data_IF_430683070161
#
_entry.id   IF_430683070161
#
_cell.length_a   1.000
_cell.length_b   1.000
_cell.length_c   1.000
_cell.angle_alpha   90.00
_cell.angle_beta   90.00
_cell.angle_gamma   90.00
#
_symmetry.space_group_name_H-M   'P 1'
#
loop_
_entity.id
_entity.type
_entity.pdbx_description
1 polymer ?
#
# COMPACT_ATOMS: atom_id res chain seq x y z
N UNK A 1 -27.88 -3.53 -6.23
CA UNK A 1 -27.25 -4.14 -5.69
C UNK A 1 -25.52 -3.84 -6.52
N UNK A 2 -24.21 -3.35 -5.11
CA UNK A 2 -23.03 -3.60 -6.18
C UNK A 2 -22.40 -4.73 -6.93
N UNK A 3 -22.08 -3.79 -8.16
CA UNK A 3 -21.46 -4.73 -8.90
C UNK A 3 -20.01 -5.64 -9.03
N UNK A 4 -19.50 -5.11 -8.13
CA UNK A 4 -18.52 -5.52 -7.37
C UNK A 4 -18.07 -5.51 -5.87
N UNK A 5 -17.02 -6.88 -5.19
CA UNK A 5 -17.15 -7.16 -4.09
C UNK A 5 -15.70 -6.54 -3.19
N UNK A 6 -14.69 -6.71 -4.68
CA UNK A 6 -13.62 -6.06 -4.26
C UNK A 6 -13.24 -4.69 -5.48
N UNK A 7 -12.80 -3.78 -4.62
CA UNK A 7 -11.94 -2.65 -5.82
C UNK A 7 -10.32 -2.72 -4.88
N UNK A 8 -9.56 -3.07 -5.95
CA UNK A 8 -7.88 -2.86 -5.76
C UNK A 8 -7.50 -1.26 -6.17
N UNK A 9 -6.87 -0.72 -5.79
CA UNK A 9 -6.52 0.71 -6.06
C UNK A 9 -4.95 0.68 -6.02
N UNK A 10 -4.22 1.45 -6.97
CA UNK A 10 -3.30 1.19 -7.23
C UNK A 10 -2.73 2.64 -7.34
N UNK A 11 -1.57 3.50 -6.04
CA UNK A 11 -1.61 4.69 -7.14
C UNK A 11 -0.18 4.37 -7.90
N UNK A 12 -0.37 5.45 -9.04
CA UNK A 12 0.99 4.90 -9.73
C UNK A 12 1.88 6.59 -10.23
N UNK A 13 2.72 6.61 -10.34
CA UNK A 13 3.46 7.98 -10.79
C UNK A 13 4.56 7.14 -11.94
N UNK A 14 4.84 7.71 -12.35
CA UNK A 14 5.64 7.02 -13.88
C UNK A 14 6.13 5.78 -14.01
N UNK A 15 5.43 4.52 -13.92
CA UNK A 15 5.36 2.73 -13.38
C UNK A 15 5.06 1.94 -14.69
N UNK A 16 5.91 2.49 -15.80
CA UNK A 16 5.59 1.72 -16.94
C UNK A 16 6.00 0.16 -16.85
N UNK A 17 7.54 0.06 -15.99
CA UNK A 17 8.13 -1.33 -15.83
C UNK A 17 6.98 -2.07 -14.87
N UNK A 18 6.52 -1.53 -14.10
CA UNK A 18 6.21 -2.35 -12.85
C UNK A 18 4.45 -2.37 -13.01
N UNK A 19 3.90 -1.22 -13.56
CA UNK A 19 2.27 -1.42 -13.44
C UNK A 19 1.57 -2.18 -14.28
N UNK A 20 2.69 -3.03 -15.20
CA UNK A 20 1.83 -4.18 -16.06
C UNK A 20 1.88 -5.28 -15.29
N UNK A 21 2.94 -6.01 -14.41
CA UNK A 21 3.69 -6.70 -13.53
C UNK A 21 2.23 -6.61 -12.02
N UNK A 22 2.51 -5.74 -11.58
CA UNK A 22 0.89 -5.02 -10.36
C UNK A 22 -0.29 -6.21 -10.96
N UNK A 23 -0.88 -5.17 -12.17
CA UNK A 23 -2.11 -5.74 -12.70
C UNK A 23 -2.05 -7.31 -13.25
N UNK A 24 -1.32 -7.98 -13.63
CA UNK A 24 -1.10 -9.17 -13.78
C UNK A 24 -1.39 -10.13 -12.83
N UNK A 25 -0.72 -9.42 -11.22
CA UNK A 25 -0.61 -10.20 -10.00
C UNK A 25 -2.29 -10.12 -9.28
N UNK A 26 -2.39 -8.82 -9.44
CA UNK A 26 -4.07 -8.36 -9.20
C UNK A 26 -4.96 -9.61 -10.08
N UNK A 27 -4.91 -9.69 -11.31
CA UNK A 27 -5.73 -10.74 -12.13
C UNK A 27 -5.62 -12.42 -11.41
N UNK A 28 -4.43 -12.72 -11.55
CA UNK A 28 -4.11 -14.09 -10.91
C UNK A 28 -4.78 -13.85 -9.30
N UNK A 29 -4.78 -12.79 -8.48
CA UNK A 29 -5.81 -13.03 -7.22
C UNK A 29 -7.13 -13.51 -7.35
N UNK A 30 -7.66 -12.53 -8.04
CA UNK A 30 -8.76 -12.34 -8.07
C UNK A 30 -9.86 -13.65 -8.75
N UNK A 31 -9.29 -15.01 -9.86
CA UNK A 31 -9.02 -15.98 -10.05
C UNK A 31 -9.49 -16.96 -8.98
N UNK A 32 -8.78 -16.71 -7.87
CA UNK A 32 -9.11 -17.18 -6.46
C UNK A 32 -9.87 -17.19 -5.67
N UNK A 33 -10.65 -15.68 -6.23
CA UNK A 33 -12.55 -15.65 -6.05
C UNK A 33 -12.86 -15.24 -6.99
N UNK A 34 -13.56 -16.69 -7.78
CA UNK A 34 -14.54 -16.40 -8.81
C UNK A 34 -15.75 -15.61 -8.71
N UNK A 35 -16.37 -16.30 -7.83
CA UNK A 35 -17.69 -15.47 -7.16
C UNK A 35 -17.53 -14.20 -7.00
N UNK A 36 -16.82 -13.56 -6.83
CA UNK A 36 -16.47 -12.62 -6.79
C UNK A 36 -15.84 -11.03 -8.08
N UNK A 37 -16.60 -9.91 -8.09
CA UNK A 37 -15.90 -9.30 -9.19
C UNK A 37 -14.94 -8.21 -8.66
N UNK A 38 -14.22 -7.67 -9.42
CA UNK A 38 -12.53 -7.80 -8.69
C UNK A 38 -12.49 -6.06 -10.16
N UNK A 39 -12.72 -4.73 -9.04
CA UNK A 39 -12.39 -3.54 -10.20
C UNK A 39 -11.15 -3.40 -9.84
N UNK A 40 -10.06 -3.02 -10.60
CA UNK A 40 -9.03 -2.45 -10.63
C UNK A 40 -9.31 -0.83 -11.07
N UNK A 41 -8.89 -0.34 -9.75
CA UNK A 41 -8.76 1.60 -10.25
C UNK A 41 -7.06 2.14 -10.39
N UNK A 42 -6.55 2.22 -11.10
CA UNK A 42 -5.06 2.87 -11.38
C UNK A 42 -5.60 4.60 -11.01
N UNK A 43 -4.59 4.95 -10.24
CA UNK A 43 -4.65 6.20 -9.83
C UNK A 43 -3.26 6.90 -10.52
N UNK A 44 -3.26 7.51 -12.01
CA UNK A 44 -2.61 7.54 -12.45
C UNK A 44 -1.51 9.40 -12.16
N UNK A 45 -0.96 9.02 -11.46
CA UNK A 45 -0.17 10.57 -10.52
C UNK A 45 0.69 11.50 -11.33
N UNK A 46 0.08 12.50 -12.22
CA UNK A 46 1.28 13.38 -12.83
C UNK A 46 2.09 12.35 -14.12
N UNK A 47 1.78 11.35 -14.07
CA UNK A 47 2.39 10.35 -15.06
C UNK A 47 2.53 10.96 -16.46
N UNK A 48 4.26 10.75 -17.19
CA UNK A 48 4.67 11.79 -17.99
C UNK A 48 5.12 9.95 -19.00
N UNK A 49 4.76 8.79 -18.19
CA UNK A 49 5.59 7.63 -19.42
C UNK A 49 4.04 6.87 -19.54
N UNK A 50 3.89 5.89 -19.95
CA UNK A 50 3.18 5.07 -20.35
C UNK A 50 2.41 3.94 -19.05
N UNK A 51 2.08 4.43 -18.05
CA UNK A 51 1.68 4.01 -17.08
C UNK A 51 0.26 4.39 -17.18
N UNK A 52 -0.07 5.00 -18.00
CA UNK A 52 -2.05 5.11 -18.02
C UNK A 52 -2.33 4.47 -18.93
N UNK A 53 -1.61 4.01 -20.00
CA UNK A 53 -1.61 3.37 -21.26
C UNK A 53 -1.73 1.80 -20.89
N UNK A 54 -0.34 1.46 -20.44
CA UNK A 54 -0.36 0.05 -20.15
C UNK A 54 -1.72 -0.46 -18.92
N UNK A 55 -1.61 0.42 -17.82
CA UNK A 55 -3.00 0.14 -17.06
C UNK A 55 -4.31 0.16 -17.62
N UNK A 56 -4.91 0.55 -18.81
CA UNK A 56 -5.79 0.74 -19.49
C UNK A 56 -5.81 -0.85 -20.19
N UNK A 57 -4.68 -1.12 -20.61
CA UNK A 57 -4.79 -2.54 -21.85
C UNK A 57 -4.62 -3.67 -20.76
N UNK A 58 -4.59 -3.20 -19.41
CA UNK A 58 -4.92 -4.63 -18.26
C UNK A 58 -6.63 -4.43 -18.28
N UNK A 59 -7.23 -3.60 -18.02
CA UNK A 59 -8.40 -3.73 -18.37
C UNK A 59 -8.58 -2.86 -16.60
N UNK A 60 -7.71 -2.04 -16.58
CA UNK A 60 -7.58 -0.93 -15.29
C UNK A 60 -8.60 0.10 -15.48
N UNK A 61 -9.78 0.55 -14.62
CA UNK A 61 -10.54 2.40 -14.51
C UNK A 61 -8.94 3.40 -13.93
N UNK A 62 -9.03 3.92 -14.87
CA UNK A 62 -7.53 4.78 -15.08
C UNK A 62 -8.35 6.46 -14.47
N UNK A 63 -7.87 6.99 -13.56
CA UNK A 63 -8.16 8.06 -12.81
C UNK A 63 -6.98 9.01 -12.66
N UNK A 64 -6.88 10.18 -13.30
CA UNK A 64 -5.72 11.58 -13.39
C UNK A 64 -5.84 11.92 -12.09
N UNK A 65 -4.86 12.17 -11.65
CA UNK A 65 -4.69 13.16 -10.30
C UNK A 65 -3.24 13.99 -9.98
N UNK A 66 -3.66 15.10 -9.51
CA UNK A 66 -2.05 16.21 -10.05
C UNK A 66 -1.65 16.10 -8.18
N UNK A 67 -2.08 16.04 -7.27
CA UNK A 67 -1.69 15.98 -6.27
C UNK A 67 -0.65 15.95 -5.66
N UNK A 68 0.17 16.27 -4.60
CA UNK A 68 1.41 16.01 -4.65
C UNK A 68 1.36 15.29 -3.47
N UNK A 69 0.48 14.55 -2.66
CA UNK A 69 0.18 13.71 -1.57
C UNK A 69 -0.22 12.35 -1.56
N UNK A 70 0.81 11.35 -1.57
CA UNK A 70 -0.41 10.01 -1.44
C UNK A 70 -1.15 9.29 -1.16
N UNK A 71 -1.48 10.45 0.07
CA UNK A 71 -3.00 10.27 1.32
C UNK A 71 -4.16 10.44 0.05
N UNK A 72 -3.91 11.93 -0.92
CA UNK A 72 -5.13 12.20 -1.38
C UNK A 72 -4.65 11.18 -2.72
N UNK A 73 -4.19 11.15 -3.22
CA UNK A 73 -3.97 9.58 -4.33
C UNK A 73 -4.81 8.54 -3.96
N UNK A 74 -4.36 7.93 -2.73
CA UNK A 74 -5.59 6.86 -2.42
C UNK A 74 -6.88 7.16 -1.97
N UNK A 75 -6.79 8.38 -1.54
CA UNK A 75 -8.56 8.94 -0.97
C UNK A 75 -9.26 8.80 -2.36
N UNK A 76 -8.87 9.24 -3.72
CA UNK A 76 -9.12 9.49 -4.67
C UNK A 76 -9.34 8.49 -5.76
N UNK A 77 -8.79 7.25 -5.30
CA UNK A 77 -9.04 6.10 -5.56
C UNK A 77 -10.25 5.04 -4.83
N UNK A 78 -9.90 5.28 -3.60
CA UNK A 78 -11.07 4.63 -2.95
C UNK A 78 -12.21 5.42 -3.26
N UNK A 79 -12.32 6.89 -3.20
CA UNK A 79 -13.98 7.29 -3.81
C UNK A 79 -14.26 6.90 -4.90
N UNK A 80 -13.80 6.64 -5.70
CA UNK A 80 -13.97 5.90 -7.05
C UNK A 80 -14.84 4.75 -6.79
N UNK A 81 -14.24 4.01 -5.78
CA UNK A 81 -14.17 2.49 -5.54
C UNK A 81 -15.54 2.13 -5.38
N UNK A 82 -16.10 1.22 -6.45
CA UNK A 82 -17.66 0.32 -6.57
C UNK A 82 -18.09 -0.49 -5.56
N UNK A 83 -16.80 -1.23 -4.88
CA UNK A 83 -16.27 -2.61 -4.51
C UNK A 83 -16.72 -2.54 -2.78
N UNK A 84 -17.04 -3.38 -2.15
CA UNK A 84 -17.22 -2.89 -0.30
C UNK A 84 -16.02 -3.16 -0.28
N UNK A 85 -15.28 -4.09 -0.22
CA UNK A 85 -13.66 -4.29 0.37
C UNK A 85 -12.85 -3.79 -0.55
N UNK A 86 -12.23 -2.77 0.06
CA UNK A 86 -10.77 -2.02 -0.72
C UNK A 86 -9.78 -2.99 -0.45
N UNK A 87 -8.45 -2.62 -1.38
CA UNK A 87 -7.55 -3.07 -1.83
C UNK A 87 -6.22 -2.19 -1.63
N UNK A 88 -5.49 -1.52 -1.06
CA UNK A 88 -4.31 -0.45 -2.00
C UNK A 88 -3.42 -1.68 -1.92
N UNK A 89 -2.67 -1.15 -3.40
CA UNK A 89 -1.24 -2.02 -3.44
C UNK A 89 -0.74 -0.79 -4.20
N UNK A 90 0.95 -0.64 -4.04
CA UNK A 90 1.83 -0.07 -4.53
C UNK A 90 2.16 -0.47 -6.09
N UNK A 91 2.48 0.73 -7.07
CA UNK A 91 2.65 -0.16 -8.40
C UNK A 91 3.32 -0.75 -8.92
N UNK A 92 4.56 -1.14 -7.89
CA UNK A 92 5.99 -1.44 -7.94
C UNK A 92 5.54 -2.79 -6.87
N UNK A 93 4.93 -3.30 -6.75
CA UNK A 93 4.17 -4.20 -5.47
C UNK A 93 3.86 -5.50 -6.45
N UNK A 94 3.68 -6.82 -6.13
CA UNK A 94 2.96 -7.93 -6.70
C UNK A 94 2.46 -8.87 -5.72
N UNK A 95 1.16 -8.13 -5.16
CA UNK A 95 0.43 -9.32 -4.33
C UNK A 95 0.53 -11.00 -4.64
N UNK A 96 0.84 -11.81 -4.18
CA UNK A 96 0.50 -13.26 -4.19
C UNK A 96 -0.64 -13.64 -4.21
N UNK A 97 -1.12 -14.76 -4.98
CA UNK A 97 -2.43 -14.89 -5.60
C UNK A 97 -3.16 -15.63 -4.83
N UNK A 98 -3.15 -15.94 -3.52
CA UNK A 98 -4.12 -15.82 -2.05
C UNK A 98 -4.73 -14.79 -1.36
N UNK A 99 -4.20 -13.66 -1.95
CA UNK A 99 -4.13 -12.50 -1.22
C UNK A 99 -5.73 -12.23 -1.23
N UNK A 100 -6.24 -12.15 -1.87
CA UNK A 100 -7.84 -11.61 -2.24
C UNK A 100 -8.96 -13.01 -1.20
N UNK A 101 -8.45 -13.78 -1.44
CA UNK A 101 -9.10 -14.80 -0.81
C UNK A 101 -9.04 -14.75 0.76
N UNK A 102 -7.78 -14.62 1.32
CA UNK A 102 -7.07 -14.88 2.67
C UNK A 102 -7.62 -13.15 3.18
N UNK A 103 -8.15 -12.47 2.57
CA UNK A 103 -8.67 -11.22 2.74
C UNK A 103 -10.14 -11.03 3.00
N UNK A 104 -10.67 -11.75 1.91
CA UNK A 104 -12.00 -12.42 2.22
C UNK A 104 -12.44 -13.26 3.25
N UNK A 105 -11.57 -14.01 3.93
CA UNK A 105 -11.70 -15.04 4.53
C UNK A 105 -11.76 -14.59 6.04
N UNK A 106 -10.39 -13.20 6.01
CA UNK A 106 -10.75 -12.51 7.59
C UNK A 106 -11.50 -11.62 7.70
N UNK A 107 -12.22 -10.76 6.72
CA UNK A 107 -12.83 -9.80 6.54
C UNK A 107 -14.44 -10.86 7.34
N UNK A 108 -14.55 -11.90 6.54
CA UNK A 108 -15.75 -12.48 6.51
C UNK A 108 -16.07 -13.07 7.79
N UNK A 109 -15.32 -13.63 8.59
CA UNK A 109 -14.74 -14.18 9.88
C UNK A 109 -15.41 -12.87 11.22
N UNK A 110 -15.73 -11.72 10.69
CA UNK A 110 -16.10 -10.47 11.50
C UNK A 110 -15.47 -10.34 12.50
N UNK A 111 -13.96 -10.88 12.58
CA UNK A 111 -13.11 -10.75 13.65
C UNK A 111 -12.22 -9.31 13.19
N UNK A 112 -11.79 -9.24 12.10
CA UNK A 112 -10.82 -8.26 11.59
C UNK A 112 -11.49 -6.80 11.01
N UNK A 113 -11.17 -5.73 11.68
CA UNK A 113 -11.72 -4.45 11.03
C UNK A 113 -11.22 -4.45 9.79
N UNK A 114 -10.02 -4.60 9.17
CA UNK A 114 -8.99 -4.68 8.44
C UNK A 114 -7.61 -5.06 9.08
N UNK A 115 -6.39 -4.30 7.87
CA UNK A 115 -4.77 -4.89 7.98
C UNK A 115 -4.14 -4.58 7.13
N UNK A 116 -2.91 -5.28 6.99
CA UNK A 116 -2.15 -5.26 6.05
C UNK A 116 -1.12 -6.39 5.45
N UNK A 117 -0.01 -6.11 5.05
CA UNK A 117 0.74 -7.62 4.83
C UNK A 117 1.80 -6.69 5.47
N UNK A 118 3.18 -7.75 5.12
CA UNK A 118 4.57 -7.53 5.59
C UNK A 118 5.01 -7.66 4.04
N UNK A 119 6.19 -6.70 3.67
CA UNK A 119 6.40 -7.05 2.24
C UNK A 119 7.91 -7.63 2.61
N UNK A 120 8.14 -8.25 1.29
CA UNK A 120 8.90 -9.02 0.75
C UNK A 120 9.59 -8.02 -0.45
N UNK A 121 11.15 -7.91 -0.28
CA UNK A 121 11.67 -7.28 -1.51
C UNK A 121 11.91 -8.69 -2.59
N UNK A 122 11.59 -8.18 -3.99
CA UNK A 122 11.86 -8.86 -4.94
C UNK A 122 13.24 -9.41 -5.53
N UNK A 123 14.66 -8.84 -4.50
CA UNK A 123 16.02 -9.34 -4.39
C UNK A 123 16.72 -8.98 -3.37
N UNK A 124 16.96 -9.75 -2.66
CA UNK A 124 17.90 -10.10 -0.62
C UNK A 124 19.34 -10.02 -0.84
N UNK A 125 19.61 -9.07 -0.53
CA UNK A 125 20.97 -9.61 -0.52
C UNK A 125 21.65 -8.74 1.02
N UNK A 126 22.82 -9.08 1.08
CA UNK A 126 23.21 -8.67 2.54
C UNK A 126 22.86 -7.72 3.72
N UNK A 127 23.53 -6.68 2.33
CA UNK A 127 23.02 -4.89 2.66
C UNK A 127 21.93 -4.56 2.84
N UNK A 128 20.46 -5.04 2.00
CA UNK A 128 19.52 -5.21 2.12
C UNK A 128 18.94 -5.58 3.30
N UNK A 129 19.00 -6.99 3.68
CA UNK A 129 18.89 -7.47 4.89
C UNK A 129 19.45 -6.68 6.33
N UNK A 130 20.52 -6.30 6.44
CA UNK A 130 20.92 -5.42 7.57
C UNK A 130 19.88 -4.19 7.35
N UNK A 131 19.78 -2.96 6.47
CA UNK A 131 19.07 -2.54 6.24
C UNK A 131 17.88 -2.45 6.73
N UNK A 132 16.99 -3.60 6.28
CA UNK A 132 15.75 -3.76 6.94
C UNK A 132 15.39 -4.14 7.64
N UNK A 133 16.70 -5.06 8.79
CA UNK A 133 16.38 -4.99 10.68
C UNK A 133 16.91 -3.61 10.93
N UNK A 134 17.61 -2.42 10.50
CA UNK A 134 17.55 -1.70 10.58
C UNK A 134 16.63 -0.75 11.04
N UNK A 135 15.83 -0.64 9.79
CA UNK A 135 14.27 -0.07 9.60
C UNK A 135 13.32 -0.70 10.22
N UNK A 136 13.02 -2.22 10.82
CA UNK A 136 12.74 -2.60 11.58
C UNK A 136 12.40 -2.20 13.00
N UNK A 137 14.06 -2.28 13.30
CA UNK A 137 14.46 -1.56 14.91
C UNK A 137 13.71 -0.07 14.96
N UNK A 138 13.94 0.58 14.19
CA UNK A 138 13.67 2.11 14.11
C UNK A 138 12.02 2.29 14.04
N UNK A 139 11.52 1.39 13.91
CA UNK A 139 9.67 1.06 12.99
C UNK A 139 9.24 0.91 14.53
N UNK A 140 10.08 0.13 15.41
CA UNK A 140 9.54 -0.48 16.65
C UNK A 140 8.73 -0.17 18.00
N UNK A 141 10.14 1.74 18.11
CA UNK A 141 9.19 2.76 19.20
C UNK A 141 7.66 3.06 18.87
N UNK A 142 7.73 3.30 17.43
CA UNK A 142 6.70 3.91 16.50
C UNK A 142 5.61 2.75 16.52
N UNK A 143 5.79 1.59 16.31
CA UNK A 143 4.69 0.38 16.70
C UNK A 143 4.06 0.63 17.88
N UNK A 144 4.84 0.80 19.34
CA UNK A 144 4.23 0.56 20.35
C UNK A 144 3.61 1.54 20.65
N UNK A 145 4.34 2.88 20.41
CA UNK A 145 3.21 4.31 20.76
C UNK A 145 2.03 4.23 19.56
N UNK A 146 2.00 3.26 18.70
CA UNK A 146 0.79 3.76 17.83
C UNK A 146 0.14 2.03 18.17
N UNK A 147 0.53 0.92 19.02
CA UNK A 147 -0.09 0.28 19.25
C UNK A 147 0.01 -0.76 18.48
N UNK A 148 1.15 -1.41 17.47
CA UNK A 148 1.38 -2.21 16.89
C UNK A 148 1.01 -2.12 15.98
N UNK A 149 0.36 -1.51 14.97
CA UNK A 149 -0.10 -2.18 13.42
C UNK A 149 0.93 -1.38 12.66
N UNK A 150 0.93 -2.04 11.90
CA UNK A 150 2.35 -2.02 10.75
C UNK A 150 1.24 -2.22 9.40
N UNK A 151 1.67 -1.58 8.16
CA UNK A 151 1.12 -2.20 7.16
C UNK A 151 2.24 -1.09 6.33
N UNK A 152 2.92 -2.43 4.68
CA UNK A 152 3.32 -1.44 4.19
C UNK A 152 3.42 -2.15 2.53
N UNK A 153 3.20 -1.25 1.40
CA UNK A 153 2.24 -1.90 0.41
C UNK A 153 1.52 -2.47 0.17
N UNK A 154 0.55 -2.42 1.08
CA UNK A 154 -0.56 -3.02 0.81
C UNK A 154 -1.65 -2.90 2.13
N UNK A 155 -2.76 -2.53 2.04
CA UNK A 155 -3.63 -2.45 2.99
C UNK A 155 -5.14 -3.21 2.49
N UNK A 156 -5.82 -3.59 3.42
CA UNK A 156 -7.21 -4.24 3.15
C UNK A 156 -8.19 -3.46 4.13
N UNK A 157 -9.37 -3.51 3.93
CA UNK A 157 -10.55 -2.80 5.27
C UNK A 157 -11.71 -3.07 3.96
N UNK A 158 -13.05 -2.65 4.46
CA UNK A 158 -14.32 -2.29 4.33
C UNK A 158 -14.64 -0.87 3.73
N UNK A 159 -14.70 -0.32 3.22
CA UNK A 159 -14.62 0.70 2.32
C UNK A 159 -15.51 2.16 3.30
N UNK A 160 -17.10 0.92 4.28
CA UNK A 160 -17.66 1.99 5.68
C UNK A 160 -16.56 2.19 6.52
N UNK A 161 -15.70 1.62 7.07
CA UNK A 161 -14.88 1.60 7.77
C UNK A 161 -13.91 2.77 7.44
N UNK A 162 -13.73 3.06 6.23
CA UNK A 162 -12.49 3.58 5.49
C UNK A 162 -13.24 5.27 5.76
N UNK A 163 -14.47 4.75 5.34
CA UNK A 163 -15.34 6.50 5.55
C UNK A 163 -15.85 6.71 7.02
N UNK A 164 -15.72 5.57 8.11
CA UNK A 164 -15.88 6.45 9.48
C UNK A 164 -14.75 6.72 10.18
N UNK A 165 -13.46 6.41 9.41
CA UNK A 165 -12.52 7.11 9.93
C UNK A 165 -11.82 8.37 9.11
N UNK A 166 -12.33 8.48 8.29
CA UNK A 166 -12.00 10.31 7.43
C UNK A 166 -10.97 9.53 6.00
N UNK A 167 -10.50 8.42 5.54
CA UNK A 167 -9.68 8.22 4.93
C UNK A 167 -7.93 8.19 5.48
N UNK A 168 -7.38 8.22 4.36
CA UNK A 168 -5.91 8.98 4.61
C UNK A 168 -5.80 10.31 4.70
N UNK A 169 -5.03 10.44 6.45
CA UNK A 169 -4.69 11.89 6.19
C UNK A 169 -4.15 12.96 5.71
N UNK A 170 -4.41 13.59 4.61
CA UNK A 170 -4.02 14.14 3.89
C UNK A 170 -3.11 15.55 3.91
N UNK A 171 -2.86 15.84 5.49
CA UNK A 171 -1.95 16.65 6.29
C UNK A 171 -0.48 15.94 6.65
N UNK A 172 -0.64 15.08 6.29
CA UNK A 172 0.50 14.02 6.61
C UNK A 172 1.27 13.78 5.25
N UNK A 173 3.08 14.51 5.10
CA UNK A 173 3.64 14.13 4.19
C UNK A 173 4.31 12.59 3.93
N UNK A 174 4.65 12.17 4.79
CA UNK A 174 5.04 10.78 4.92
C UNK A 174 3.98 10.15 6.56
N UNK A 175 4.37 8.62 6.61
CA UNK A 175 4.15 7.65 7.78
C UNK A 175 2.30 8.14 7.78
N UNK A 176 1.51 8.44 6.33
CA UNK A 176 0.37 8.34 6.50
C UNK A 176 -0.28 6.59 6.61
N UNK A 177 0.63 5.71 6.56
CA UNK A 177 0.34 4.50 6.85
C UNK A 177 -0.19 4.40 8.06
N UNK A 178 1.15 4.68 8.40
CA UNK A 178 1.23 4.25 10.19
C UNK A 178 -0.19 4.63 10.93
N UNK A 179 -0.56 6.02 10.32
CA UNK A 179 -1.53 6.99 10.44
C UNK A 179 -2.68 6.14 10.84
N UNK A 180 -3.02 6.16 9.30
CA UNK A 180 -4.37 4.93 8.73
C UNK A 180 -4.54 4.11 9.68
N UNK A 181 -3.12 2.79 9.58
CA UNK A 181 -3.35 1.59 10.53
C UNK A 181 -3.63 2.08 11.88
N UNK A 182 -3.31 2.87 12.43
CA UNK A 182 -3.42 3.26 13.99
C UNK A 182 -5.18 3.55 14.32
N UNK A 183 -5.92 4.40 12.89
CA UNK A 183 -7.08 4.92 13.47
C UNK A 183 -7.89 3.97 12.75
N UNK A 184 -7.85 3.08 11.78
CA UNK A 184 -8.54 1.65 11.96
C UNK A 184 -8.20 1.09 12.77
N UNK A 185 -7.35 0.71 13.59
CA UNK A 185 -7.07 -0.40 15.04
C UNK A 185 -7.79 0.46 16.04
N UNK A 186 -8.26 1.61 15.99
CA UNK A 186 -8.98 1.83 17.49
C UNK A 186 -10.22 2.08 16.96
N UNK A 187 -10.92 2.16 15.58
CA UNK A 187 -11.96 1.68 15.09
C UNK A 187 -12.28 0.25 15.51
N UNK A 188 -11.77 -0.33 14.95
CA UNK A 188 -11.62 -1.92 15.01
C UNK A 188 -11.74 -2.20 17.28
N UNK A 189 -10.47 -1.77 17.72
CA UNK A 189 -10.85 -1.95 19.06
C UNK A 189 -12.34 -1.46 19.82
N UNK A 190 -13.11 -0.15 19.24
CA UNK A 190 -14.10 0.38 19.70
C UNK A 190 -15.57 -0.88 19.21
N UNK A 191 -15.13 -1.27 17.58
CA UNK A 191 -15.89 -2.56 17.58
C UNK A 191 -15.69 -3.90 17.96
N UNK A 192 -15.13 -4.57 18.90
CA UNK A 192 -14.57 -5.96 19.53
C UNK A 192 -13.54 -6.60 18.11
N UNK A 193 -13.41 -5.95 17.16
CA UNK A 193 -12.23 -6.00 16.19
C UNK A 193 -11.15 -6.16 16.31
N UNK A 194 -10.14 -6.73 15.64
CA UNK A 194 -8.61 -6.53 15.62
C UNK A 194 -8.21 -6.18 14.11
N UNK A 195 -7.01 -5.20 14.50
CA UNK A 195 -6.42 -5.57 12.92
C UNK A 195 -5.26 -6.63 12.78
N UNK A 196 -5.91 -6.39 11.34
CA UNK A 196 -5.35 -8.17 11.22
C UNK A 196 -3.40 -8.15 10.27
N UNK A 197 -2.98 -9.15 9.94
CA UNK A 197 -2.02 -9.19 8.92
C UNK A 197 -2.11 -10.35 8.16
N UNK A 198 -1.83 -10.40 6.43
CA UNK A 198 -1.89 -11.89 6.47
C UNK A 198 -1.09 -12.65 6.75
N UNK A 199 -1.03 -13.83 6.77
CA UNK A 199 -0.37 -15.06 7.40
C UNK A 199 -0.14 -15.92 6.13
N UNK A 200 -0.85 -16.09 5.32
CA UNK A 200 -0.68 -16.95 4.05
C UNK A 200 -0.14 -16.10 3.05
N UNK A 201 -0.57 -15.04 2.91
CA UNK A 201 -0.27 -14.13 1.71
C UNK A 201 0.48 -13.01 2.00
N UNK A 202 1.65 -12.51 0.74
CA UNK A 202 2.21 -11.22 1.33
C UNK A 202 2.02 -10.69 0.00
N UNK A 203 3.08 -9.18 -0.30
CA UNK A 203 3.47 -8.71 -0.98
C UNK A 203 4.99 -8.42 -1.34
N UNK A 204 5.07 -8.42 -2.89
CA UNK A 204 6.80 -8.82 -3.48
C UNK A 204 6.46 -6.98 -3.83
N UNK A 205 7.42 -6.79 -3.06
CA UNK A 205 7.85 -5.06 -3.45
C UNK A 205 9.29 -5.13 -3.75
N UNK A 206 9.85 -4.03 -4.65
CA UNK A 206 10.54 -3.68 -6.00
C UNK A 206 12.07 -3.17 -5.29
N UNK A 207 12.87 -3.76 -4.72
CA UNK A 207 14.04 -3.37 -4.65
C UNK A 207 14.72 -2.05 -5.11
N UNK A 208 14.06 -1.80 -6.33
CA UNK A 208 14.81 -0.32 -7.03
C UNK A 208 15.54 0.75 -6.15
N UNK A 209 14.85 1.03 -4.97
CA UNK A 209 15.53 2.08 -4.22
C UNK A 209 17.07 2.13 -3.75
N UNK A 210 17.16 0.62 -3.79
CA UNK A 210 18.45 0.00 -2.85
C UNK A 210 19.21 -0.19 -4.20
N UNK A 211 18.67 -0.83 -5.67
CA UNK A 211 19.81 -0.41 -6.94
C UNK A 211 19.71 0.72 -7.27
N UNK A 212 19.28 1.84 -6.85
CA UNK A 212 19.93 3.58 -6.91
C UNK A 212 20.47 4.08 -6.22
N UNK A 213 20.49 3.79 -4.82
CA UNK A 213 20.78 4.63 -3.98
C UNK A 213 22.13 3.37 -3.27
N UNK A 214 21.77 2.00 -3.36
CA UNK A 214 22.85 1.57 -2.46
C UNK A 214 22.31 1.04 -1.83
N UNK A 215 23.04 -0.52 -1.44
CA UNK A 215 22.07 -1.36 -0.18
C UNK A 215 22.36 -0.74 1.07
N UNK A 216 23.44 -0.31 1.20
CA UNK A 216 24.04 0.50 2.38
C UNK A 216 23.51 2.01 3.01
N UNK A 217 22.82 3.15 1.57
CA UNK A 217 22.48 3.68 1.83
C UNK A 217 21.77 4.70 2.97
N UNK A 218 20.68 3.35 3.48
CA UNK A 218 19.91 4.31 4.61
C UNK A 218 20.49 4.34 5.76
N UNK A 219 21.76 2.96 6.04
CA UNK A 219 22.46 2.84 7.31
C UNK A 219 23.58 3.88 7.02
N UNK A 220 24.18 4.17 5.90
CA UNK A 220 25.14 5.54 5.68
C UNK A 220 24.79 6.74 5.66
N UNK A 221 23.07 7.38 5.72
CA UNK A 221 23.20 8.47 5.60
C UNK A 221 21.65 8.25 7.04
N UNK A 222 22.21 8.32 7.90
CA UNK A 222 21.36 8.89 9.03
C UNK A 222 19.97 9.73 9.13
N UNK A 223 20.85 10.91 8.73
CA UNK A 223 20.14 12.51 8.96
C UNK A 223 18.83 12.04 8.11
N UNK A 224 19.61 11.34 6.51
CA UNK A 224 17.88 11.55 5.41
C UNK A 224 17.33 10.29 5.87
N UNK A 225 17.74 9.37 6.59
CA UNK A 225 16.81 8.48 7.29
C UNK A 225 15.89 9.12 8.54
N UNK A 226 16.65 9.35 9.48
CA UNK A 226 15.94 10.51 10.27
C UNK A 226 14.96 11.25 9.96
N UNK A 227 15.11 12.32 8.97
CA UNK A 227 14.17 13.07 8.48
C UNK A 227 13.06 12.61 7.83
N UNK A 228 13.29 10.96 6.90
CA UNK A 228 11.79 10.34 6.87
C UNK A 228 11.00 9.49 7.74
N UNK A 229 12.08 9.19 9.35
CA UNK A 229 10.98 8.74 10.88
C UNK A 229 10.55 9.62 11.14
N UNK A 230 10.81 10.64 11.19
CA UNK A 230 9.74 12.29 11.52
C UNK A 230 8.67 12.42 10.97
N UNK A 231 8.47 12.25 9.85
CA UNK A 231 7.36 12.59 8.77
C UNK A 231 7.26 13.76 8.55
N UNK A 232 8.24 14.89 8.55
CA UNK A 232 8.05 16.13 8.73
C UNK A 232 8.54 16.91 7.60
N UNK A 233 9.82 16.48 6.87
CA UNK A 233 10.40 16.86 5.57
C UNK A 233 10.08 16.24 4.39
N UNK A 234 9.54 17.23 3.95
CA UNK A 234 8.52 16.55 2.35
C UNK A 234 9.95 16.66 1.69
N UNK A 235 11.29 17.42 1.35
CA UNK A 235 12.06 17.72 0.47
C UNK A 235 12.74 15.89 0.51
N UNK A 236 13.08 15.56 1.89
CA UNK A 236 13.50 14.04 2.18
C UNK A 236 12.86 13.12 1.74
N UNK A 237 11.46 12.99 1.93
CA UNK A 237 10.33 12.22 1.26
C UNK A 237 10.03 12.52 -0.18
N UNK A 238 10.72 13.42 -0.62
CA UNK A 238 10.15 13.39 -1.96
C UNK A 238 11.42 12.99 -2.93
N UNK A 239 13.25 13.15 -2.32
CA UNK A 239 13.62 12.57 -2.70
C UNK A 239 14.29 11.39 -2.97
N UNK A 240 13.47 10.40 -2.17
CA UNK A 240 13.59 9.44 -1.64
C UNK A 240 12.15 8.29 -2.14
N UNK A 241 11.07 9.26 -2.39
CA UNK A 241 10.19 8.43 -2.76
C UNK A 241 9.96 9.30 -4.30
N UNK A 242 10.01 9.84 -4.96
CA UNK A 242 9.84 10.56 -6.22
C UNK A 242 11.01 10.34 -7.05
N UNK A 243 11.92 11.01 -6.70
CA UNK A 243 13.55 10.72 -7.49
C UNK A 243 13.72 9.42 -7.46
N UNK A 244 13.05 8.24 -7.50
CA UNK A 244 13.51 6.77 -7.91
C UNK A 244 12.80 6.73 -8.97
N UNK A 245 12.12 7.48 -9.44
CA UNK A 245 11.08 7.36 -10.78
C UNK A 245 10.88 7.82 -12.01
#
# INVERSE_FOLDING_TARGET
MNKYTFTVVIPAHNEEDYIGKCLRAVRRAAKEVPCDKVQMIVVANRCTDKTAVIAKHYGAEVIENSDRCISSIRNAGVKAAKGSIIVTVDADSIMTKGSLREIKEKLGSGRFIGGGTLPVFDRMSLGIAVSSVYIALRLVPVMIRNGGALSAAMFWFRKKDFERIGGFDEKLVSLEDIDFAKRLKKLGKACGKKYGTLSRSHVITSSRKFDKFGDWYLLKNLKVTNAIFKGTDRKAADKFYYDVR
#
